data_IF_195323964249
#
_entry.id   IF_195323964249
#
_cell.length_a   1.000
_cell.length_b   1.000
_cell.length_c   1.000
_cell.angle_alpha   90.00
_cell.angle_beta   90.00
_cell.angle_gamma   90.00
#
_symmetry.space_group_name_H-M   'P 1'
#
loop_
_entity.id
_entity.type
_entity.pdbx_description
1 polymer ?
#
# COMPACT_ATOMS: atom_id res chain seq x y z
N UNK A 1 -34.03 26.37 -19.37
CA UNK A 1 -33.00 27.19 -19.43
C UNK A 1 -31.53 27.58 -18.31
N UNK A 2 -32.19 26.93 -17.10
CA UNK A 2 -31.60 26.66 -15.91
C UNK A 2 -29.57 26.49 -16.28
N UNK A 3 -29.41 25.57 -17.12
CA UNK A 3 -28.11 24.53 -17.18
C UNK A 3 -27.06 25.46 -18.19
N UNK A 4 -27.66 25.80 -18.89
CA UNK A 4 -26.51 26.81 -19.74
C UNK A 4 -26.18 27.73 -19.22
N UNK A 5 -26.41 28.67 -18.38
CA UNK A 5 -26.27 29.38 -17.34
C UNK A 5 -25.08 29.07 -16.15
N UNK A 6 -25.28 27.57 -15.60
CA UNK A 6 -25.17 27.19 -14.89
C UNK A 6 -23.54 26.70 -14.84
N UNK A 7 -23.67 26.37 -16.02
CA UNK A 7 -22.49 25.89 -17.05
C UNK A 7 -21.28 26.95 -17.42
N UNK A 8 -21.76 28.20 -17.93
CA UNK A 8 -21.08 29.17 -18.32
C UNK A 8 -20.75 29.75 -16.91
N UNK A 9 -21.17 29.97 -15.73
CA UNK A 9 -20.73 30.38 -14.65
C UNK A 9 -19.36 28.93 -13.88
N UNK A 10 -20.06 27.90 -14.06
CA UNK A 10 -19.02 27.23 -13.41
C UNK A 10 -17.36 26.99 -14.03
N UNK A 11 -17.88 27.14 -15.72
CA UNK A 11 -16.26 27.66 -16.90
C UNK A 11 -15.68 29.09 -16.03
N UNK A 12 -16.39 29.90 -15.52
CA UNK A 12 -16.05 31.10 -15.38
C UNK A 12 -14.67 31.13 -14.12
N UNK A 13 -15.26 30.29 -13.36
CA UNK A 13 -15.02 29.53 -12.22
C UNK A 13 -13.72 29.04 -11.52
N UNK A 14 -14.12 28.19 -13.15
CA UNK A 14 -12.85 27.26 -12.87
C UNK A 14 -11.41 27.91 -13.80
N UNK A 15 -11.46 29.37 -14.55
CA UNK A 15 -10.26 29.74 -15.09
C UNK A 15 -10.01 31.15 -14.28
N UNK A 16 -10.85 30.91 -13.08
CA UNK A 16 -10.53 32.43 -12.02
C UNK A 16 -9.82 31.60 -11.23
N UNK A 17 -10.20 29.87 -10.52
CA UNK A 17 -9.16 29.63 -9.88
C UNK A 17 -8.04 28.64 -10.31
N UNK A 18 -7.62 28.55 -11.60
CA UNK A 18 -7.23 28.49 -12.29
C UNK A 18 -5.59 29.20 -12.21
N UNK A 19 -6.62 30.66 -12.56
CA UNK A 19 -5.13 31.42 -12.57
C UNK A 19 -4.49 31.96 -10.83
N UNK A 20 -5.96 31.57 -10.10
CA UNK A 20 -5.16 31.74 -8.35
C UNK A 20 -4.38 30.81 -8.31
N UNK A 21 -4.00 29.66 -9.05
CA UNK A 21 -3.47 28.38 -8.48
C UNK A 21 -1.99 28.74 -8.92
N UNK A 22 -2.54 29.31 -10.07
CA UNK A 22 -1.09 29.92 -10.99
C UNK A 22 -0.06 30.63 -10.66
N UNK A 23 -0.49 31.90 -10.13
CA UNK A 23 -0.08 32.73 -9.34
C UNK A 23 0.72 32.59 -7.98
N UNK A 24 -0.16 31.36 -7.59
CA UNK A 24 0.31 30.95 -5.96
C UNK A 24 1.33 29.98 -6.16
N UNK A 25 0.96 29.46 -7.10
CA UNK A 25 2.08 28.33 -7.09
C UNK A 25 1.68 26.99 -6.30
N UNK A 26 1.54 25.62 -6.68
CA UNK A 26 1.50 24.23 -6.44
C UNK A 26 2.45 23.29 -6.74
N UNK A 27 2.99 22.80 -5.73
CA UNK A 27 4.30 21.69 -5.94
C UNK A 27 4.23 20.81 -4.81
N UNK A 28 4.21 19.78 -4.92
CA UNK A 28 4.83 18.50 -4.22
C UNK A 28 6.28 18.41 -3.86
N UNK A 29 6.57 18.20 -2.57
CA UNK A 29 8.18 18.54 -2.45
C UNK A 29 8.33 16.95 -2.06
N UNK A 30 9.77 16.56 -1.84
CA UNK A 30 10.45 15.33 -1.30
C UNK A 30 9.89 15.44 -0.29
N UNK A 31 9.91 16.60 0.76
CA UNK A 31 9.77 16.87 2.39
C UNK A 31 8.05 16.17 2.56
N UNK A 32 7.29 16.74 1.81
CA UNK A 32 5.95 16.52 1.64
C UNK A 32 5.40 14.98 1.73
N UNK A 33 6.85 14.32 1.53
CA UNK A 33 6.42 12.41 0.92
C UNK A 33 7.60 12.03 2.68
N UNK A 34 8.39 12.34 3.24
CA UNK A 34 9.09 11.72 3.77
C UNK A 34 8.56 11.46 5.49
N UNK A 35 8.53 10.36 5.61
CA UNK A 35 7.93 9.81 6.74
C UNK A 35 8.19 9.96 8.14
N UNK A 36 7.50 10.99 9.04
CA UNK A 36 8.09 11.34 10.55
C UNK A 36 8.55 10.45 10.84
N UNK A 37 9.13 10.31 12.22
CA UNK A 37 10.00 8.90 12.89
C UNK A 37 8.83 8.20 14.04
N UNK A 38 7.99 9.31 14.34
CA UNK A 38 6.26 8.20 15.07
C UNK A 38 5.48 7.50 13.91
N UNK A 39 5.68 7.44 12.50
CA UNK A 39 5.04 6.84 11.15
C UNK A 39 6.04 5.62 11.34
N UNK A 40 7.32 5.41 11.51
CA UNK A 40 8.03 4.47 11.06
C UNK A 40 7.86 3.52 12.04
N UNK A 41 7.66 3.88 13.67
CA UNK A 41 8.12 3.36 14.71
C UNK A 41 6.16 2.04 14.42
N UNK A 42 5.62 3.27 14.66
CA UNK A 42 4.07 2.59 14.12
C UNK A 42 4.43 1.37 13.42
N UNK A 43 4.44 1.87 11.76
CA UNK A 43 4.59 1.31 10.75
C UNK A 43 5.52 -0.45 10.96
N UNK A 44 6.29 -0.58 11.66
CA UNK A 44 7.40 -1.08 12.08
C UNK A 44 7.02 -2.63 13.26
N UNK A 45 5.99 -1.82 14.01
CA UNK A 45 5.02 -2.64 14.71
C UNK A 45 4.17 -3.31 14.27
N UNK A 46 3.62 -2.49 13.13
CA UNK A 46 2.52 -3.42 12.54
C UNK A 46 2.83 -4.60 11.86
N UNK A 47 4.15 -4.05 11.42
CA UNK A 47 4.08 -5.25 10.49
C UNK A 47 4.92 -6.20 11.23
N UNK A 48 5.97 -6.48 12.27
CA UNK A 48 6.29 -7.30 13.34
C UNK A 48 4.88 -7.95 13.62
N UNK A 49 3.68 -7.59 14.22
CA UNK A 49 2.51 -7.95 14.14
C UNK A 49 1.92 -8.80 12.96
N UNK A 50 1.98 -8.22 11.81
CA UNK A 50 1.56 -9.14 11.01
C UNK A 50 1.75 -10.38 10.80
N UNK A 51 3.77 -9.88 10.67
CA UNK A 51 4.32 -11.30 10.14
C UNK A 51 4.39 -11.81 11.49
N UNK A 52 4.30 -12.06 12.09
CA UNK A 52 3.96 -13.14 13.78
C UNK A 52 2.37 -13.80 13.21
N UNK A 53 1.17 -13.11 12.62
CA UNK A 53 0.45 -13.55 12.24
C UNK A 53 0.66 -14.77 10.83
N UNK A 54 1.07 -14.29 10.01
CA UNK A 54 1.81 -15.15 8.86
C UNK A 54 2.23 -16.17 9.44
N UNK A 55 2.99 -16.14 10.26
CA UNK A 55 4.00 -17.20 10.47
C UNK A 55 2.95 -18.33 11.32
N UNK A 56 1.93 -18.07 12.06
CA UNK A 56 1.10 -18.40 12.86
C UNK A 56 0.18 -19.28 11.96
N UNK A 57 0.13 -18.93 11.00
CA UNK A 57 -1.01 -19.58 9.97
C UNK A 57 -0.04 -20.31 8.93
N UNK A 58 0.92 -20.35 8.48
CA UNK A 58 2.08 -21.12 7.75
C UNK A 58 2.55 -22.28 8.94
N UNK A 59 2.14 -22.41 10.23
CA UNK A 59 2.63 -23.59 10.98
C UNK A 59 1.03 -24.13 11.23
N UNK A 60 -0.20 -23.77 11.34
CA UNK A 60 -1.25 -24.30 11.35
C UNK A 60 -1.77 -24.81 10.02
N UNK A 61 -1.02 -24.50 8.69
CA UNK A 61 -1.48 -25.66 8.13
C UNK A 61 0.39 -26.60 7.83
N UNK A 62 0.91 -26.39 8.11
CA UNK A 62 2.06 -27.26 8.59
C UNK A 62 1.80 -28.44 9.42
N UNK A 63 1.19 -27.95 10.30
CA UNK A 63 0.30 -29.27 11.00
C UNK A 63 -0.74 -29.54 10.66
N UNK A 64 -1.25 -29.09 9.37
CA UNK A 64 -2.37 -29.62 8.71
C UNK A 64 -4.28 -28.87 9.52
N UNK A 65 -4.32 -28.24 10.26
CA UNK A 65 -5.17 -27.83 10.88
C UNK A 65 -5.21 -26.66 10.47
N UNK A 66 -4.92 -26.29 9.22
CA UNK A 66 -5.83 -24.72 8.50
C UNK A 66 -7.18 -24.86 7.80
N UNK A 67 -8.10 -24.16 8.58
CA UNK A 67 -9.66 -24.36 8.17
C UNK A 67 -9.80 -23.17 6.67
N UNK A 68 -10.14 -24.42 5.82
CA UNK A 68 -10.03 -24.52 4.01
C UNK A 68 -11.13 -23.69 3.84
N UNK A 69 -11.06 -22.68 3.25
CA UNK A 69 -12.53 -22.01 2.96
C UNK A 69 -13.09 -22.92 1.50
N UNK A 70 -14.22 -23.06 1.48
CA UNK A 70 -15.10 -23.96 0.71
C UNK A 70 -14.90 -23.58 -0.54
N UNK A 71 -15.02 -24.66 -1.58
CA UNK A 71 -14.21 -24.78 -2.99
C UNK A 71 -12.76 -23.87 -3.02
N UNK A 72 -12.05 -24.02 -2.05
CA UNK A 72 -10.47 -24.11 -2.61
C UNK A 72 -9.65 -25.16 -2.14
N UNK A 73 -8.57 -25.55 -2.92
CA UNK A 73 -7.44 -25.67 -1.94
C UNK A 73 -6.96 -25.33 -0.68
N UNK A 74 -6.09 -26.58 -0.08
CA UNK A 74 -6.16 -25.67 1.28
C UNK A 74 -4.40 -25.03 1.09
N UNK A 75 -4.14 -25.23 0.12
CA UNK A 75 -2.54 -24.11 -0.17
C UNK A 75 -3.11 -23.15 -0.58
N UNK A 76 -3.88 -22.86 -1.55
CA UNK A 76 -5.11 -21.61 -1.97
C UNK A 76 -5.58 -20.58 -0.83
N UNK A 77 -6.09 -21.63 0.39
CA UNK A 77 -6.52 -21.19 1.33
C UNK A 77 -5.64 -20.67 2.27
N UNK A 78 -4.34 -20.99 2.11
CA UNK A 78 -3.31 -20.32 3.25
C UNK A 78 -3.14 -18.93 1.99
N UNK A 79 -2.67 -18.79 1.36
CA UNK A 79 -2.55 -17.46 0.51
C UNK A 79 -3.63 -16.67 0.18
N UNK A 80 -5.05 -16.49 0.48
CA UNK A 80 -6.18 -16.11 0.90
C UNK A 80 -5.80 -15.56 2.06
N UNK A 81 -5.42 -15.97 3.10
CA UNK A 81 -5.51 -16.01 4.27
C UNK A 81 -4.32 -14.84 4.65
N UNK A 82 -2.88 -15.43 3.93
CA UNK A 82 -1.77 -14.32 4.31
C UNK A 82 -2.35 -13.27 3.10
N UNK A 83 -3.03 -13.17 2.57
CA UNK A 83 -3.58 -11.81 1.57
C UNK A 83 -4.11 -10.95 2.00
N UNK A 84 -4.93 -11.37 3.09
CA UNK A 84 -6.02 -10.41 3.68
C UNK A 84 -5.15 -10.01 5.09
N UNK A 85 -4.22 -10.97 5.60
CA UNK A 85 -3.50 -10.22 6.85
C UNK A 85 -2.80 -8.79 6.12
N UNK A 86 -1.88 -9.36 4.91
CA UNK A 86 -1.09 -8.13 4.42
C UNK A 86 -2.06 -7.02 3.83
N UNK A 87 -3.19 -7.36 3.34
CA UNK A 87 -4.09 -6.38 3.38
C UNK A 87 -4.31 -5.29 4.30
N UNK A 88 -4.64 -5.78 5.12
CA UNK A 88 -4.99 -5.41 6.28
C UNK A 88 -4.37 -4.45 7.11
N UNK A 89 -2.68 -4.51 7.57
CA UNK A 89 -1.57 -4.17 7.53
C UNK A 89 -1.38 -3.20 6.50
N UNK A 90 -1.51 -3.02 5.72
CA UNK A 90 -1.71 -2.35 4.63
C UNK A 90 -2.50 -0.70 4.43
N UNK A 91 -4.02 -1.22 5.24
CA UNK A 91 -5.36 -0.56 5.64
C UNK A 91 -4.86 0.65 7.10
N UNK A 92 -4.47 -0.64 7.97
CA UNK A 92 -3.92 0.10 9.17
C UNK A 92 -2.85 0.99 9.03
N UNK A 93 -1.46 0.24 8.63
CA UNK A 93 -0.56 1.94 7.94
C UNK A 93 -1.11 3.34 7.33
N UNK A 94 -1.95 2.93 6.37
CA UNK A 94 -2.91 4.02 5.44
C UNK A 94 -3.21 5.11 6.48
N UNK A 95 -4.55 4.23 7.40
CA UNK A 95 -4.88 5.37 8.33
C UNK A 95 -3.99 5.94 9.42
N UNK A 96 -2.83 5.42 9.85
CA UNK A 96 -2.22 6.12 10.85
C UNK A 96 -1.19 7.29 9.63
N UNK A 97 -0.68 6.72 8.72
CA UNK A 97 -0.25 7.37 7.68
C UNK A 97 -0.93 8.82 7.42
N UNK A 98 -2.16 8.71 7.27
CA UNK A 98 -3.36 9.97 7.00
C UNK A 98 -3.74 10.77 8.35
N UNK A 99 -3.46 10.17 9.37
CA UNK A 99 -3.69 11.19 10.46
C UNK A 99 -2.26 11.80 11.31
N UNK A 100 -1.33 11.29 10.56
CA UNK A 100 -0.17 11.93 11.26
C UNK A 100 0.59 12.62 10.20
N UNK A 101 0.30 12.68 8.88
CA UNK A 101 0.35 14.17 7.56
C UNK A 101 0.21 15.43 8.28
N UNK A 102 0.39 16.86 7.84
CA UNK A 102 0.10 17.82 8.34
C UNK A 102 -0.92 18.31 7.46
N UNK A 103 -1.58 19.38 7.83
CA UNK A 103 -3.32 19.56 6.86
C UNK A 103 -2.94 20.67 6.34
N UNK A 104 -1.33 21.33 6.07
CA UNK A 104 -1.10 21.79 5.14
C UNK A 104 -0.10 21.27 4.03
N UNK A 105 -0.26 19.67 4.32
CA UNK A 105 0.89 19.02 3.04
C UNK A 105 0.07 19.35 1.86
N UNK A 106 0.65 19.12 0.63
CA UNK A 106 0.38 19.01 -0.60
C UNK A 106 -0.69 17.96 -1.16
N UNK A 107 0.09 16.50 -0.74
CA UNK A 107 -0.95 15.51 -1.00
C UNK A 107 -2.07 15.37 -0.32
N UNK A 108 -2.06 15.76 1.02
CA UNK A 108 -3.20 15.11 1.47
C UNK A 108 -4.56 16.87 1.57
N UNK A 109 -4.16 17.90 1.01
CA UNK A 109 -4.72 18.74 0.02
C UNK A 109 -5.23 17.90 -1.47
N UNK A 110 -4.81 17.54 -2.19
CA UNK A 110 -4.94 17.10 -3.26
C UNK A 110 -5.80 16.20 -3.17
N UNK A 111 -5.95 15.36 -2.08
CA UNK A 111 -6.86 14.02 -1.85
C UNK A 111 -7.73 14.57 -0.99
N UNK A 112 -8.28 15.12 -0.35
CA UNK A 112 -9.24 16.11 0.20
C UNK A 112 -10.16 17.13 -0.75
N UNK A 113 -9.05 17.61 -1.63
CA UNK A 113 -10.19 18.25 -2.64
C UNK A 113 -10.63 17.40 -4.04
N UNK A 114 -10.58 15.95 -3.68
CA UNK A 114 -10.87 15.20 -4.90
C UNK A 114 -10.36 14.89 -5.93
N UNK A 115 -9.38 15.97 -5.99
CA UNK A 115 -8.37 16.84 -7.39
C UNK A 115 -7.91 15.45 -8.33
N UNK A 116 -6.80 14.57 -7.49
CA UNK A 116 -5.91 13.53 -8.01
C UNK A 116 -5.54 13.10 -7.06
N UNK A 117 -5.54 11.58 -6.80
CA UNK A 117 -5.13 10.82 -5.50
C UNK A 117 -6.14 10.05 -4.33
N UNK A 118 -5.71 9.14 -4.07
CA UNK A 118 -6.73 8.38 -2.97
C UNK A 118 -5.28 8.59 -1.71
N UNK A 119 -6.22 7.92 -0.79
CA UNK A 119 -5.47 7.53 0.68
C UNK A 119 -4.12 6.65 0.33
N UNK A 120 -4.77 6.02 -0.47
CA UNK A 120 -3.83 4.94 -0.49
C UNK A 120 -2.35 5.45 -1.70
N UNK A 121 -2.29 6.21 -2.35
CA UNK A 121 -1.85 6.64 -3.15
C UNK A 121 -0.84 7.38 -2.31
N UNK A 122 -1.24 8.45 -1.63
CA UNK A 122 0.12 9.07 -0.33
C UNK A 122 0.59 7.99 0.63
N UNK A 123 -0.32 6.87 1.02
CA UNK A 123 -0.07 5.68 1.52
C UNK A 123 1.50 5.05 1.27
N UNK A 124 1.42 4.68 -0.27
CA UNK A 124 2.24 4.44 -0.73
C UNK A 124 3.81 5.03 -1.78
N UNK A 125 3.49 6.35 -1.44
CA UNK A 125 4.72 7.16 -1.48
C UNK A 125 4.95 7.22 -0.41
N UNK A 126 4.37 7.50 0.56
CA UNK A 126 5.56 7.81 2.32
C UNK A 126 5.18 6.56 3.03
N UNK A 127 5.08 5.78 3.35
CA UNK A 127 5.07 4.44 3.92
C UNK A 127 5.12 3.17 3.42
N UNK A 128 4.24 2.80 2.33
CA UNK A 128 4.77 1.19 1.84
C UNK A 128 3.77 0.95 0.51
N UNK A 129 3.97 0.28 -0.57
CA UNK A 129 3.58 -0.02 -1.21
C UNK A 129 2.62 -0.85 -1.32
N UNK A 130 2.85 -2.20 -0.69
CA UNK A 130 2.34 -3.46 -0.24
C UNK A 130 2.24 -4.29 -1.28
N UNK A 131 1.50 -5.34 -0.99
CA UNK A 131 2.04 -6.67 -2.07
C UNK A 131 1.48 -6.58 -3.70
N UNK A 132 2.34 -6.74 -4.14
CA UNK A 132 1.80 -7.14 -6.04
C UNK A 132 0.89 -8.80 -6.29
N UNK A 133 -0.33 -8.47 -6.88
CA UNK A 133 -1.19 -9.44 -6.91
C UNK A 133 -0.98 -9.54 -8.66
N UNK A 134 -0.94 -10.69 -9.32
CA UNK A 134 -0.77 -11.29 -10.45
C UNK A 134 -1.81 -12.29 -10.58
N UNK A 135 -2.73 -11.77 -11.68
CA UNK A 135 -3.71 -13.13 -12.00
C UNK A 135 -4.16 -13.64 -11.00
N UNK A 136 -4.99 -12.90 -9.62
CA UNK A 136 -5.41 -12.92 -8.56
C UNK A 136 -4.84 -14.02 -7.30
N UNK A 137 -3.63 -13.77 -7.87
CA UNK A 137 -2.34 -14.67 -6.98
C UNK A 137 -0.89 -13.95 -6.78
N UNK A 138 -0.22 -14.27 -5.19
CA UNK A 138 0.69 -13.78 -5.66
C UNK A 138 1.91 -14.33 -6.52
N UNK A 139 2.87 -13.37 -6.74
CA UNK A 139 4.24 -14.03 -7.79
C UNK A 139 4.20 -15.27 -7.69
N UNK A 140 4.05 -15.49 -9.06
CA UNK A 140 3.96 -17.27 -9.34
C UNK A 140 5.47 -17.91 -9.24
N UNK A 141 5.59 -18.72 -8.98
CA UNK A 141 7.00 -19.62 -8.62
C UNK A 141 7.40 -20.14 -10.38
N UNK A 142 8.26 -18.97 -10.82
CA UNK A 142 8.62 -18.86 -12.21
C UNK A 142 10.11 -19.99 -12.05
N UNK A 143 10.51 -20.11 -11.32
CA UNK A 143 11.30 -21.11 -11.01
C UNK A 143 11.15 -22.13 -10.43
N UNK A 144 12.13 -23.73 -10.35
CA UNK A 144 12.25 -24.91 -9.21
C UNK A 144 11.42 -24.40 -7.63
N UNK A 145 10.13 -24.45 -7.78
CA UNK A 145 9.78 -24.53 -6.48
C UNK A 145 10.21 -23.03 -5.49
N UNK A 146 10.95 -21.79 -6.51
CA UNK A 146 10.19 -20.64 -6.20
C UNK A 146 10.51 -19.24 -6.96
N UNK A 147 10.07 -18.06 -6.30
CA UNK A 147 9.96 -16.98 -7.11
C UNK A 147 11.07 -16.46 -7.41
N UNK A 148 12.38 -16.56 -6.68
CA UNK A 148 13.38 -16.12 -6.75
C UNK A 148 14.88 -16.74 -6.83
N UNK A 149 16.32 -16.92 -7.14
CA UNK A 149 17.13 -17.39 -7.42
C UNK A 149 17.80 -17.78 -5.66
N UNK A 150 17.39 -16.21 -5.23
CA UNK A 150 18.14 -15.70 -3.94
C UNK A 150 17.72 -16.56 -2.71
N UNK A 151 15.95 -17.41 -3.12
CA UNK A 151 14.99 -17.66 -2.15
C UNK A 151 15.49 -18.59 -1.79
N UNK A 152 15.23 -19.76 -0.59
CA UNK A 152 15.63 -20.63 -0.48
C UNK A 152 14.02 -21.99 -0.88
N UNK A 153 14.53 -22.82 -0.99
CA UNK A 153 13.23 -24.08 -2.22
C UNK A 153 12.14 -23.75 -1.28
N UNK A 154 11.03 -23.56 -1.96
CA UNK A 154 10.01 -23.74 -1.12
C UNK A 154 9.56 -22.71 0.13
N UNK A 155 10.54 -21.90 0.32
CA UNK A 155 9.92 -20.74 1.16
C UNK A 155 8.40 -19.73 0.96
N UNK A 156 7.44 -20.22 1.78
CA UNK A 156 6.44 -19.71 1.55
C UNK A 156 6.32 -18.60 2.48
N UNK A 157 7.12 -18.07 2.84
CA UNK A 157 7.31 -16.50 3.87
C UNK A 157 6.71 -15.34 3.15
N UNK A 158 5.94 -14.49 3.79
CA UNK A 158 5.35 -13.83 2.82
C UNK A 158 6.59 -12.68 2.21
N UNK A 159 7.94 -12.53 3.40
CA UNK A 159 9.21 -11.98 2.36
C UNK A 159 9.74 -12.45 0.87
N UNK A 160 9.33 -13.58 0.62
CA UNK A 160 9.68 -14.40 -0.49
C UNK A 160 8.84 -14.62 -1.68
N UNK A 161 7.61 -14.53 -1.59
CA UNK A 161 6.30 -14.84 -2.53
C UNK A 161 5.73 -13.19 -2.91
N UNK A 162 5.95 -11.93 -1.71
CA UNK A 162 5.38 -11.44 -1.86
C UNK A 162 6.39 -9.73 -2.32
N UNK A 163 7.07 -9.41 -2.79
CA UNK A 163 7.62 -7.91 -3.23
C UNK A 163 6.90 -7.05 -2.34
N UNK A 164 7.53 -7.54 -0.64
CA UNK A 164 7.09 -6.49 0.46
C UNK A 164 7.47 -5.64 0.67
N UNK A 165 6.69 -4.09 1.11
CA UNK A 165 7.08 -3.42 1.30
C UNK A 165 8.28 -2.50 1.18
N UNK A 166 8.64 -1.94 0.08
CA UNK A 166 9.59 -0.53 -0.23
C UNK A 166 8.86 0.26 0.11
N UNK A 167 9.56 0.79 1.25
CA UNK A 167 9.19 2.71 1.26
C UNK A 167 9.94 3.28 0.41
N UNK A 168 9.21 4.06 -0.86
CA UNK A 168 9.62 4.84 -1.61
C UNK A 168 11.10 5.57 -1.57
N UNK A 169 11.08 6.27 -0.48
CA UNK A 169 11.95 6.89 0.24
C UNK A 169 12.97 6.67 1.20
N UNK A 170 12.58 5.09 1.01
CA UNK A 170 13.96 4.65 1.84
C UNK A 170 15.10 3.67 0.63
N UNK A 171 15.83 4.01 -0.25
CA UNK A 171 16.19 2.91 -0.43
C UNK A 171 17.22 2.22 -0.07
N UNK A 172 16.31 0.86 0.76
CA UNK A 172 17.77 -0.55 0.97
C UNK A 172 16.14 -1.50 1.52
N UNK A 173 16.28 -2.02 0.86
CA UNK A 173 16.50 -3.30 0.34
C UNK A 173 16.93 -4.38 -0.65
N UNK A 174 18.65 -4.00 -0.75
CA UNK A 174 19.74 -5.06 -1.20
C UNK A 174 19.00 -6.57 -0.77
N UNK A 175 18.36 -7.35 -1.74
CA UNK A 175 18.53 -8.69 -1.35
C UNK A 175 20.05 -9.41 -1.08
N UNK A 176 20.75 -9.02 0.10
CA UNK A 176 22.00 -9.65 0.53
C UNK A 176 21.64 -10.31 1.67
N UNK A 177 21.88 -11.70 1.13
CA UNK A 177 22.52 -12.74 1.58
C UNK A 177 21.87 -13.87 2.91
#
# INVERSE_FOLDING_TARGET
>A
MGGFRSFIKQSFLLGCSARWIGNHGFSIGIEDVQPKETLIRRKDETISVGYGKCAGHIEEFNKGKLKVKAGFDAAQSLEGEISDVLSGIRGAIGKVCMQTLHWRNSPLIMTQCVSKGSALNICQMVACVGQLIVGGRRAPNGFIDRSLPHFSIRGKTPAVCSITIINITQSQIPAHA
#
